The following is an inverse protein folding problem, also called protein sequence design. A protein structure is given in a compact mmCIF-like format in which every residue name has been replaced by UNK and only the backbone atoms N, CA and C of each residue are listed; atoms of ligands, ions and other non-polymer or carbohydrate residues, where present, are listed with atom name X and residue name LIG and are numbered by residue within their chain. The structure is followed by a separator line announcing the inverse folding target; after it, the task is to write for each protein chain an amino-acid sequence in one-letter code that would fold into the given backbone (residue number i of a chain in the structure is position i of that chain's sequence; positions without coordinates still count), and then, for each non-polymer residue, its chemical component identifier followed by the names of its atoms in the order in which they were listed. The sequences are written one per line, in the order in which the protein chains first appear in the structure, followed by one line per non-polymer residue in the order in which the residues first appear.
data_IF_494550571315
#
_entry.id   IF_494550571315
#
_cell.length_a   1.000
_cell.length_b   1.000
_cell.length_c   1.000
_cell.angle_alpha   90.00
_cell.angle_beta   90.00
_cell.angle_gamma   90.00
#
_symmetry.space_group_name_H-M   'P 1'
#
loop_
_entity.id
_entity.type
_entity.pdbx_description
1 polymer ?
#
# COMPACT_ATOMS: atom_id res chain seq x y z
N UNK A 1 -40.41 47.54 11.11
CA UNK A 1 -39.58 46.06 11.49
C UNK A 1 -40.40 45.11 9.68
N UNK A 2 -39.80 45.22 8.98
CA UNK A 2 -38.11 44.32 8.86
C UNK A 2 -38.13 43.46 7.81
N UNK A 3 -38.54 43.40 6.74
CA UNK A 3 -38.41 42.74 5.14
C UNK A 3 -37.18 42.71 5.21
N UNK A 4 -37.39 40.99 5.32
CA UNK A 4 -35.79 39.74 5.08
C UNK A 4 -36.21 39.36 3.99
N UNK A 5 -35.94 39.77 2.87
CA UNK A 5 -35.40 39.38 1.49
C UNK A 5 -34.38 38.46 1.75
N UNK A 6 -34.32 37.84 1.55
CA UNK A 6 -32.88 36.23 1.24
C UNK A 6 -32.95 36.42 0.22
N UNK A 7 -31.19 36.65 -0.01
CA UNK A 7 -30.67 36.83 -1.75
C UNK A 7 -30.46 35.39 -1.87
N UNK A 8 -31.28 35.86 -3.47
CA UNK A 8 -30.74 34.53 -4.10
C UNK A 8 -29.42 34.54 -4.59
N UNK A 9 -28.40 33.20 -4.71
CA UNK A 9 -26.85 32.71 -4.69
C UNK A 9 -27.00 32.45 -5.95
N UNK A 10 -26.42 33.65 -7.07
CA UNK A 10 -25.45 33.61 -8.45
C UNK A 10 -24.49 31.93 -8.54
N UNK A 11 -25.71 31.24 -9.35
CA UNK A 11 -24.87 30.78 -10.48
C UNK A 11 -23.61 30.25 -10.19
N UNK A 12 -23.45 28.68 -10.29
CA UNK A 12 -22.67 28.26 -11.91
C UNK A 12 -23.66 27.77 -13.27
N UNK A 13 -23.30 28.37 -14.14
CA UNK A 13 -24.28 27.58 -15.47
C UNK A 13 -23.85 26.63 -15.67
N UNK A 14 -24.94 25.66 -15.90
CA UNK A 14 -25.20 24.22 -16.81
C UNK A 14 -24.29 24.31 -18.07
N UNK A 15 -22.64 23.75 -17.74
CA UNK A 15 -22.14 23.31 -19.07
C UNK A 15 -22.95 22.52 -20.13
N UNK A 16 -23.66 23.16 -21.13
CA UNK A 16 -24.41 22.61 -22.23
C UNK A 16 -22.65 22.38 -22.97
N UNK A 17 -22.29 20.95 -23.09
CA UNK A 17 -21.71 20.96 -24.69
C UNK A 17 -22.32 20.69 -26.30
N UNK A 18 -22.27 21.99 -26.20
CA UNK A 18 -23.07 21.84 -27.91
C UNK A 18 -22.58 20.72 -28.49
N UNK A 19 -23.58 19.99 -29.51
CA UNK A 19 -23.84 19.38 -30.48
C UNK A 19 -22.63 18.76 -31.48
N UNK A 20 -22.49 18.13 -31.74
CA UNK A 20 -20.92 17.17 -33.09
C UNK A 20 -19.76 16.54 -32.10
N UNK A 21 -19.79 15.70 -31.25
CA UNK A 21 -19.09 14.59 -30.90
C UNK A 21 -19.22 13.32 -30.17
N UNK A 22 -20.46 12.91 -31.00
CA UNK A 22 -20.98 11.26 -30.96
C UNK A 22 -19.45 10.56 -31.07
N UNK A 23 -17.97 10.82 -31.20
CA UNK A 23 -17.48 9.67 -30.92
C UNK A 23 -16.81 9.46 -29.49
N UNK A 24 -16.57 8.41 -28.97
CA UNK A 24 -16.31 8.51 -27.85
C UNK A 24 -15.03 8.33 -27.97
N UNK A 25 -14.37 9.61 -27.46
CA UNK A 25 -12.95 9.85 -27.21
C UNK A 25 -12.12 8.82 -26.09
N UNK A 26 -11.91 7.93 -26.47
CA UNK A 26 -10.88 6.87 -25.54
C UNK A 26 -10.37 7.61 -24.75
N UNK A 27 -10.29 7.45 -23.54
CA UNK A 27 -9.79 8.38 -22.71
C UNK A 27 -7.88 8.08 -23.02
N UNK A 28 -7.63 7.14 -24.03
CA UNK A 28 -6.35 6.77 -24.60
C UNK A 28 -6.16 7.95 -25.58
N UNK A 29 -7.09 8.56 -25.90
CA UNK A 29 -6.53 9.73 -26.87
C UNK A 29 -6.42 10.72 -26.47
N UNK A 30 -7.23 11.39 -25.09
CA UNK A 30 -7.27 12.42 -24.28
C UNK A 30 -5.42 12.63 -23.88
N UNK A 31 -4.89 11.33 -23.62
CA UNK A 31 -3.94 10.89 -22.78
C UNK A 31 -2.90 10.75 -24.33
N UNK A 32 -2.15 11.87 -23.94
CA UNK A 32 -1.14 11.65 -25.13
C UNK A 32 -0.25 10.59 -24.82
N UNK A 33 0.19 9.56 -25.59
CA UNK A 33 0.68 8.11 -25.71
C UNK A 33 2.32 8.84 -24.89
N UNK A 34 3.08 9.97 -24.61
CA UNK A 34 3.84 10.37 -23.86
C UNK A 34 3.03 10.08 -21.78
N UNK A 35 2.45 10.62 -21.68
CA UNK A 35 1.86 10.59 -20.31
C UNK A 35 1.47 8.86 -20.07
N UNK A 36 1.28 8.45 -21.17
CA UNK A 36 0.79 6.87 -20.90
C UNK A 36 1.95 5.80 -20.64
N UNK A 37 2.59 6.44 -21.29
CA UNK A 37 4.23 5.54 -21.20
C UNK A 37 5.24 6.44 -19.71
N UNK A 38 4.95 7.57 -19.20
CA UNK A 38 5.23 8.08 -17.96
C UNK A 38 4.65 7.35 -17.17
N UNK A 39 3.04 7.00 -17.34
CA UNK A 39 2.23 5.91 -16.24
C UNK A 39 2.94 5.03 -15.97
N UNK A 40 2.93 4.66 -16.74
CA UNK A 40 3.69 2.80 -17.12
C UNK A 40 4.78 2.88 -16.14
N UNK A 41 5.44 3.78 -16.81
CA UNK A 41 7.36 3.54 -16.06
C UNK A 41 7.13 3.89 -14.49
N UNK A 42 6.08 4.93 -14.46
CA UNK A 42 5.88 4.98 -12.48
C UNK A 42 5.05 3.82 -12.31
N UNK A 43 4.43 2.97 -12.91
CA UNK A 43 3.56 2.04 -12.30
C UNK A 43 4.58 0.96 -12.10
N UNK A 44 5.90 0.90 -12.74
CA UNK A 44 6.76 -0.19 -12.61
C UNK A 44 7.61 0.21 -11.38
N UNK A 45 8.11 1.52 -11.47
CA UNK A 45 8.73 1.79 -10.21
C UNK A 45 8.40 1.73 -9.05
N UNK A 46 6.83 1.66 -8.88
CA UNK A 46 6.17 1.72 -7.74
C UNK A 46 5.97 -0.27 -7.17
N UNK A 47 5.89 -1.17 -8.02
CA UNK A 47 5.98 -2.53 -8.23
C UNK A 47 6.83 -2.80 -8.02
N UNK A 48 8.42 -2.54 -8.29
CA UNK A 48 9.80 -2.53 -7.38
C UNK A 48 10.08 -2.31 -6.26
N UNK A 49 9.62 -1.20 -6.14
CA UNK A 49 9.60 -0.37 -4.26
C UNK A 49 8.48 -1.12 -3.63
N UNK A 50 7.09 -1.75 -4.31
CA UNK A 50 6.51 -2.62 -3.24
C UNK A 50 7.37 -4.02 -3.27
N UNK A 51 7.54 -4.60 -4.15
CA UNK A 51 8.71 -5.90 -3.89
C UNK A 51 9.96 -6.12 -3.29
N UNK A 52 10.66 -4.66 -3.21
CA UNK A 52 11.93 -4.30 -1.66
C UNK A 52 11.08 -4.22 -0.41
N UNK A 53 9.91 -3.70 -0.30
CA UNK A 53 9.34 -3.43 0.70
C UNK A 53 8.95 -4.91 1.42
N UNK A 54 8.33 -5.52 0.48
CA UNK A 54 7.68 -7.03 0.95
C UNK A 54 9.00 -7.54 1.01
N UNK A 55 9.77 -8.24 0.83
CA UNK A 55 11.23 -8.43 0.59
C UNK A 55 12.16 -8.26 2.21
N UNK A 56 12.11 -6.77 2.58
CA UNK A 56 12.58 -6.07 3.50
C UNK A 56 12.12 -6.37 4.96
N UNK A 57 10.53 -6.62 5.05
CA UNK A 57 9.43 -6.86 5.98
C UNK A 57 9.63 -8.38 5.86
N UNK A 58 10.10 -8.91 5.02
CA UNK A 58 10.51 -10.40 5.36
C UNK A 58 11.76 -10.84 6.25
N UNK A 59 12.61 -10.36 5.50
CA UNK A 59 14.37 -9.73 6.34
C UNK A 59 13.95 -9.53 7.91
N UNK A 60 13.30 -8.68 7.79
CA UNK A 60 12.65 -8.17 9.48
C UNK A 60 12.42 -9.38 10.28
N UNK A 61 11.07 -10.03 9.30
CA UNK A 61 10.49 -11.09 10.48
C UNK A 61 11.76 -11.56 11.31
N UNK A 62 12.61 -12.48 10.19
CA UNK A 62 13.24 -13.20 10.14
C UNK A 62 14.36 -12.90 11.16
N UNK A 63 14.91 -11.73 11.09
CA UNK A 63 16.05 -11.11 12.29
C UNK A 63 15.41 -11.12 13.69
N UNK A 64 13.39 -10.67 13.73
CA UNK A 64 12.95 -10.42 14.58
C UNK A 64 12.57 -12.06 15.33
N UNK A 65 12.46 -12.87 14.84
CA UNK A 65 12.41 -14.46 15.41
C UNK A 65 13.95 -15.14 15.58
N UNK A 66 14.86 -14.81 15.23
CA UNK A 66 16.11 -15.02 15.23
C UNK A 66 16.17 -14.79 16.60
N UNK A 67 16.71 -13.62 17.02
CA UNK A 67 16.51 -12.45 18.10
C UNK A 67 15.45 -13.29 19.56
N UNK A 68 14.44 -12.95 19.10
CA UNK A 68 13.57 -13.89 20.13
C UNK A 68 14.33 -15.09 20.19
N UNK A 69 14.48 -15.85 19.18
CA UNK A 69 14.93 -17.59 19.74
C UNK A 69 16.17 -17.77 20.10
N UNK A 70 17.09 -16.06 20.03
CA UNK A 70 18.51 -16.54 20.80
C UNK A 70 18.32 -15.98 22.63
N UNK A 71 17.38 -15.23 22.60
CA UNK A 71 16.92 -15.05 23.71
C UNK A 71 16.69 -15.57 24.77
N UNK A 72 14.92 -16.80 23.90
CA UNK A 72 14.87 -18.04 24.84
C UNK A 72 15.86 -19.22 24.91
N UNK A 73 16.85 -19.05 23.71
CA UNK A 73 17.89 -19.91 24.24
C UNK A 73 18.89 -19.92 25.16
N UNK A 74 18.99 -18.57 25.99
CA UNK A 74 19.86 -17.72 27.07
C UNK A 74 18.90 -17.65 28.34
N UNK A 75 17.17 -18.25 28.17
CA UNK A 75 16.56 -18.23 29.38
C UNK A 75 16.15 -19.74 29.80
N UNK A 76 17.44 -19.62 31.15
CA UNK A 76 16.91 -20.75 31.47
C UNK A 76 15.72 -21.26 31.51
N UNK A 77 14.29 -20.83 31.88
CA UNK A 77 13.48 -21.45 32.23
C UNK A 77 12.98 -22.02 30.83
N UNK A 78 13.10 -21.21 29.87
CA UNK A 78 12.60 -22.05 28.24
C UNK A 78 13.19 -22.98 28.05
N UNK A 79 14.62 -23.05 28.30
CA UNK A 79 15.39 -24.17 28.37
C UNK A 79 14.78 -25.57 29.34
N UNK A 80 14.56 -25.23 30.17
CA UNK A 80 14.80 -26.25 31.33
C UNK A 80 13.35 -26.85 30.54
N UNK A 81 12.29 -26.33 30.52
CA UNK A 81 10.68 -26.65 29.84
C UNK A 81 11.25 -27.63 28.76
N UNK A 82 12.23 -26.98 27.80
CA UNK A 82 11.61 -27.62 26.49
C UNK A 82 13.19 -28.48 25.98
N UNK A 83 13.96 -28.43 27.14
CA UNK A 83 15.35 -29.74 26.73
C UNK A 83 14.76 -30.83 27.09
N UNK A 84 15.53 -31.95 26.13
CA UNK A 84 15.30 -33.29 26.40
C UNK A 84 16.17 -33.64 27.99
N UNK A 85 15.37 -34.22 29.08
CA UNK A 85 15.82 -34.73 29.90
C UNK A 85 15.86 -35.89 30.30
N UNK A 86 15.87 -36.78 29.23
CA UNK A 86 16.81 -38.14 28.75
C UNK A 86 18.42 -38.21 28.29
N UNK A 87 18.80 -37.53 30.18
CA UNK A 87 20.27 -38.06 30.11
C UNK A 87 20.56 -39.60 30.22
N UNK A 88 19.63 -40.50 30.38
CA UNK A 88 19.78 -41.95 30.57
C UNK A 88 20.17 -42.51 29.39
N UNK A 89 19.62 -41.57 28.38
CA UNK A 89 19.93 -41.99 26.91
C UNK A 89 21.24 -42.38 26.22
N UNK A 90 21.56 -41.64 26.87
CA UNK A 90 23.12 -41.44 26.54
C UNK A 90 24.33 -42.00 27.44
N UNK A 91 24.01 -43.33 27.83
CA UNK A 91 24.63 -43.84 29.09
C UNK A 91 25.28 -45.01 28.25
#
# INVERSE_FOLDING_TARGET
MGKKRKPAVSSPAKFTPGSEKDKPVLLNELLSADIVTKLKAQAEELKKAEETRKEDIRKQEVEKKKLEQKRLENDFAYLLENSDPNWSKHK
#
